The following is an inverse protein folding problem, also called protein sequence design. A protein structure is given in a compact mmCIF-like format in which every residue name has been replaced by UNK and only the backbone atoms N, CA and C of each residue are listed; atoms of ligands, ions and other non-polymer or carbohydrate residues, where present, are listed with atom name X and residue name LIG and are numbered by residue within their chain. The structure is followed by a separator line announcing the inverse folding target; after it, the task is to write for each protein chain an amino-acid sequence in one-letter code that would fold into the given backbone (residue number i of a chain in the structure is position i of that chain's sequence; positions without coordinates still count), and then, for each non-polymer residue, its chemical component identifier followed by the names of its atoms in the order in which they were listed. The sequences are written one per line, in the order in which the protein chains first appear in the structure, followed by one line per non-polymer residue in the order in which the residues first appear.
data_IF_697774206373
#
_entry.id   IF_697774206373
#
_cell.length_a   1.000
_cell.length_b   1.000
_cell.length_c   1.000
_cell.angle_alpha   90.00
_cell.angle_beta   90.00
_cell.angle_gamma   90.00
#
_symmetry.space_group_name_H-M   'P 1'
#
loop_
_entity.id
_entity.type
_entity.pdbx_description
1 polymer ?
#
# COMPACT_ATOMS: atom_id res chain seq x y z
N UNK A 1 -28.73 -51.05 69.96
CA UNK A 1 -29.11 -52.30 69.33
C UNK A 1 -29.30 -51.07 68.12
N UNK A 2 -28.70 -51.14 66.99
CA UNK A 2 -29.14 -50.49 65.90
C UNK A 2 -29.41 -51.64 64.78
N UNK A 3 -30.92 -51.60 64.11
CA UNK A 3 -30.87 -52.60 63.27
C UNK A 3 -30.09 -53.16 62.05
N UNK A 4 -29.39 -54.43 61.61
CA UNK A 4 -28.71 -54.64 60.32
C UNK A 4 -29.51 -54.12 59.10
N UNK A 5 -30.04 -53.61 58.74
CA UNK A 5 -30.67 -53.07 57.23
C UNK A 5 -30.66 -51.89 56.98
N UNK A 6 -30.11 -50.80 58.06
CA UNK A 6 -29.35 -49.47 57.58
C UNK A 6 -28.14 -49.56 56.78
N UNK A 7 -27.22 -50.42 57.17
CA UNK A 7 -26.30 -49.86 56.61
C UNK A 7 -25.72 -50.58 54.90
N UNK A 8 -26.89 -51.79 54.52
CA UNK A 8 -26.77 -51.95 53.37
C UNK A 8 -27.21 -51.13 52.78
N UNK A 9 -28.72 -50.25 53.03
CA UNK A 9 -29.05 -49.18 51.98
C UNK A 9 -28.08 -48.07 51.61
N UNK A 10 -27.14 -47.76 52.59
CA UNK A 10 -26.07 -46.36 52.47
C UNK A 10 -24.86 -47.14 51.35
N UNK A 11 -24.92 -48.57 51.90
CA UNK A 11 -23.38 -49.49 50.80
C UNK A 11 -24.40 -49.06 49.18
N UNK A 12 -25.68 -49.43 48.97
CA UNK A 12 -25.80 -49.34 47.97
C UNK A 12 -26.31 -48.13 47.06
N UNK A 13 -27.02 -47.20 48.09
CA UNK A 13 -26.66 -45.56 47.05
C UNK A 13 -25.01 -45.17 47.10
N UNK A 14 -24.20 -45.58 47.63
CA UNK A 14 -22.72 -45.07 47.86
C UNK A 14 -22.22 -44.94 46.67
N UNK A 15 -22.59 -46.97 46.15
CA UNK A 15 -21.88 -47.59 44.98
C UNK A 15 -22.96 -47.12 43.51
N UNK A 16 -24.38 -46.59 43.78
CA UNK A 16 -24.87 -46.17 43.06
C UNK A 16 -24.60 -44.34 42.73
N UNK A 17 -24.11 -43.77 43.97
CA UNK A 17 -23.58 -42.58 43.42
C UNK A 17 -22.30 -42.91 42.37
N UNK A 18 -21.25 -43.40 43.09
CA UNK A 18 -20.02 -43.27 42.30
C UNK A 18 -20.07 -43.96 40.98
N UNK A 19 -21.19 -44.82 40.33
CA UNK A 19 -21.29 -45.07 39.10
C UNK A 19 -21.84 -43.69 38.48
N UNK A 20 -22.65 -42.95 39.01
CA UNK A 20 -23.26 -42.04 38.06
C UNK A 20 -22.48 -41.04 37.91
N UNK A 21 -21.46 -40.50 39.17
CA UNK A 21 -20.51 -39.58 38.97
C UNK A 21 -19.32 -40.28 38.16
N UNK A 22 -18.58 -41.39 38.09
CA UNK A 22 -17.59 -41.80 36.94
C UNK A 22 -18.82 -41.83 35.44
N UNK A 23 -19.93 -42.14 35.12
CA UNK A 23 -20.54 -41.27 34.01
C UNK A 23 -20.77 -40.22 33.82
N UNK A 24 -20.71 -39.68 34.22
CA UNK A 24 -20.62 -37.70 34.04
C UNK A 24 -19.31 -37.23 34.43
N UNK A 25 -17.92 -37.59 34.56
CA UNK A 25 -16.79 -37.29 34.30
C UNK A 25 -16.82 -38.21 33.04
N UNK A 26 -17.16 -39.10 32.64
CA UNK A 26 -16.76 -39.70 31.43
C UNK A 26 -17.76 -39.65 30.45
N UNK A 27 -18.89 -38.75 30.19
CA UNK A 27 -19.97 -37.84 29.42
C UNK A 27 -19.30 -36.49 29.41
N UNK A 28 -18.50 -35.88 30.50
CA UNK A 28 -17.76 -34.42 30.34
C UNK A 28 -16.54 -34.39 29.50
N UNK A 29 -15.49 -35.64 29.85
CA UNK A 29 -14.80 -35.86 29.04
C UNK A 29 -14.53 -36.10 27.25
N UNK A 30 -15.96 -36.81 27.08
CA UNK A 30 -15.93 -37.04 25.57
C UNK A 30 -16.70 -35.92 25.02
N UNK A 31 -17.03 -35.11 25.80
CA UNK A 31 -17.61 -33.64 25.00
C UNK A 31 -16.69 -32.20 24.80
N UNK A 32 -15.33 -32.15 25.60
CA UNK A 32 -14.27 -31.67 25.01
C UNK A 32 -13.52 -31.98 24.19
N UNK A 33 -14.08 -32.39 22.83
CA UNK A 33 -13.06 -32.18 21.45
C UNK A 33 -13.03 -30.67 21.40
N UNK A 34 -12.07 -30.16 22.55
CA UNK A 34 -11.34 -29.01 22.24
C UNK A 34 -10.64 -29.09 20.59
N UNK A 35 -11.61 -28.43 19.75
CA UNK A 35 -10.89 -28.09 18.46
C UNK A 35 -9.46 -27.45 18.91
N UNK A 36 -8.56 -28.20 19.04
CA UNK A 36 -6.74 -27.56 19.10
C UNK A 36 -6.79 -26.92 17.84
N UNK A 37 -7.83 -26.09 17.44
CA UNK A 37 -7.09 -25.37 16.35
C UNK A 37 -5.67 -25.37 15.87
N UNK A 38 -5.04 -26.37 14.94
CA UNK A 38 -3.89 -26.21 14.80
C UNK A 38 -3.23 -24.66 14.77
N UNK A 39 -2.57 -24.34 15.22
CA UNK A 39 -1.88 -22.74 14.80
C UNK A 39 -1.53 -23.15 13.97
N UNK A 40 -1.82 -22.29 12.98
CA UNK A 40 -2.10 -22.58 11.66
C UNK A 40 -0.02 -21.66 11.37
N UNK A 41 0.76 -22.70 10.95
CA UNK A 41 2.22 -22.20 10.83
C UNK A 41 2.23 -21.24 10.74
N UNK A 42 3.19 -19.99 11.09
CA UNK A 42 3.25 -18.82 10.65
C UNK A 42 3.99 -18.96 9.20
N UNK A 43 3.47 -17.89 8.83
CA UNK A 43 3.78 -17.76 7.28
C UNK A 43 4.76 -16.61 6.76
N UNK A 44 5.93 -16.35 6.06
CA UNK A 44 6.76 -15.86 5.92
C UNK A 44 6.08 -14.01 6.08
N UNK A 45 5.06 -14.03 5.42
CA UNK A 45 4.75 -12.28 5.71
C UNK A 45 4.08 -12.17 6.98
N UNK A 46 3.76 -12.88 7.86
CA UNK A 46 3.33 -12.92 9.61
C UNK A 46 4.94 -12.37 9.99
N UNK A 47 5.85 -12.38 9.61
CA UNK A 47 7.37 -12.31 10.25
C UNK A 47 7.35 -10.65 10.05
N UNK A 48 6.85 -10.25 8.44
CA UNK A 48 7.33 -8.57 8.78
C UNK A 48 6.83 -7.75 9.44
N UNK A 49 7.72 -7.10 9.91
CA UNK A 49 7.35 -5.84 10.44
C UNK A 49 7.10 -4.23 10.12
N UNK A 50 6.40 -3.68 9.00
CA UNK A 50 6.62 -2.36 9.02
C UNK A 50 7.19 -1.54 9.92
N UNK A 51 6.89 -1.40 10.69
CA UNK A 51 7.43 -0.55 12.27
C UNK A 51 8.77 -0.79 11.89
N UNK A 52 9.83 -1.88 11.42
CA UNK A 52 11.76 -1.74 11.33
C UNK A 52 11.78 -0.25 10.91
N UNK A 53 12.87 0.15 11.52
CA UNK A 53 13.49 1.25 11.46
C UNK A 53 12.77 3.09 11.02
N UNK A 54 11.43 2.79 11.23
CA UNK A 54 10.67 3.74 11.28
C UNK A 54 10.55 4.65 12.45
N UNK A 55 11.67 4.60 13.60
CA UNK A 55 11.65 5.10 15.03
C UNK A 55 12.58 6.16 14.84
N UNK A 56 12.03 7.52 14.48
CA UNK A 56 12.90 8.35 14.47
C UNK A 56 12.53 9.87 14.25
N UNK A 57 12.78 11.12 14.55
CA UNK A 57 12.47 11.94 14.36
C UNK A 57 13.28 13.28 14.03
N UNK A 58 14.41 12.86 13.42
CA UNK A 58 15.10 13.81 13.02
C UNK A 58 15.84 12.84 11.85
N UNK A 59 15.62 11.23 11.52
CA UNK A 59 15.91 10.94 10.32
C UNK A 59 15.05 9.78 10.36
N UNK A 60 14.23 9.54 9.14
CA UNK A 60 13.43 8.42 9.16
C UNK A 60 13.68 7.31 8.16
N UNK A 61 14.52 6.02 8.32
CA UNK A 61 15.06 5.97 6.99
C UNK A 61 14.14 4.73 6.56
N UNK A 62 12.82 4.19 6.78
CA UNK A 62 12.06 3.65 6.51
C UNK A 62 10.40 4.38 7.21
N UNK A 63 9.88 3.62 6.13
CA UNK A 63 7.94 4.35 6.92
C UNK A 63 7.55 2.90 6.82
N UNK A 64 6.56 2.30 6.84
CA UNK A 64 5.64 1.50 7.44
C UNK A 64 4.58 1.34 6.58
N UNK A 65 4.93 1.40 5.65
CA UNK A 65 4.45 1.29 4.02
C UNK A 65 3.48 0.35 4.10
N UNK A 66 2.37 0.03 3.16
CA UNK A 66 1.28 -0.67 2.60
C UNK A 66 1.26 -0.76 1.25
N UNK A 67 1.61 -1.99 0.86
CA UNK A 67 1.63 -2.27 -0.43
C UNK A 67 1.59 -3.52 -1.12
N UNK A 68 1.65 -3.64 -2.18
CA UNK A 68 1.97 -5.09 -2.94
C UNK A 68 3.18 -4.99 -3.31
N UNK A 69 4.07 -6.55 -3.79
CA UNK A 69 5.03 -6.46 -4.58
C UNK A 69 5.47 -5.59 -5.71
N UNK A 70 6.71 -4.55 -5.50
CA UNK A 70 6.75 -3.58 -6.37
C UNK A 70 5.41 -2.73 -7.34
N UNK A 71 4.75 -2.91 -6.19
CA UNK A 71 3.26 -2.26 -7.11
C UNK A 71 2.96 -0.58 -7.23
N UNK A 72 2.59 0.04 -8.00
CA UNK A 72 2.36 1.54 -8.04
C UNK A 72 1.81 1.77 -7.11
N UNK A 73 0.58 1.31 -6.29
CA UNK A 73 -0.17 2.03 -4.99
C UNK A 73 0.73 1.25 -4.21
N UNK A 74 1.03 2.45 -3.41
CA UNK A 74 1.68 2.13 -2.05
C UNK A 74 1.14 3.52 -1.10
N UNK A 75 1.26 3.22 0.06
CA UNK A 75 0.63 4.55 1.35
C UNK A 75 1.62 3.86 2.80
N UNK A 76 1.62 4.93 3.23
CA UNK A 76 2.05 4.90 4.82
C UNK A 76 0.96 5.76 5.37
N UNK A 77 0.58 5.55 6.98
CA UNK A 77 -0.19 6.55 7.36
C UNK A 77 0.50 7.96 7.91
N UNK A 78 0.12 8.86 7.45
CA UNK A 78 0.55 10.34 7.13
C UNK A 78 0.92 10.97 8.70
N UNK A 79 1.32 11.23 9.14
CA UNK A 79 1.83 12.03 10.23
C UNK A 79 2.80 13.09 10.51
N UNK A 80 2.89 14.25 11.23
CA UNK A 80 4.09 15.03 11.27
C UNK A 80 5.48 14.50 11.51
N UNK A 81 6.00 13.56 12.42
CA UNK A 81 6.77 12.57 12.58
C UNK A 81 6.04 11.37 13.01
N UNK A 82 7.34 10.52 13.14
CA UNK A 82 7.26 9.13 14.33
C UNK A 82 6.78 8.82 15.45
N UNK A 83 7.07 9.98 15.62
CA UNK A 83 6.57 10.09 17.99
C UNK A 83 5.21 10.79 18.10
N UNK A 84 4.55 11.46 16.70
CA UNK A 84 3.19 12.15 16.50
C UNK A 84 2.29 11.27 17.45
N UNK A 85 1.21 11.76 18.15
CA UNK A 85 0.34 10.78 18.06
C UNK A 85 -1.57 11.00 17.28
N UNK A 86 -0.50 12.20 16.09
CA UNK A 86 -1.71 12.65 15.43
C UNK A 86 -1.51 12.15 13.82
N UNK A 87 -2.86 11.61 13.32
CA UNK A 87 -2.58 11.43 11.80
C UNK A 87 -3.21 12.50 10.96
N UNK A 88 -2.90 12.67 9.96
CA UNK A 88 -2.70 13.86 8.65
C UNK A 88 -3.98 13.40 7.71
N UNK A 89 -4.91 13.05 7.99
CA UNK A 89 -5.84 12.12 7.05
C UNK A 89 -5.90 10.82 6.59
N UNK A 90 -6.33 10.18 5.42
CA UNK A 90 -5.55 9.45 5.22
C UNK A 90 -5.33 9.30 3.74
N UNK A 91 -4.05 8.93 3.62
CA UNK A 91 -3.41 8.69 2.15
C UNK A 91 -4.00 7.94 1.15
N UNK A 92 -4.01 8.34 -0.08
CA UNK A 92 -4.59 7.62 -1.30
C UNK A 92 -3.28 7.26 -2.03
N UNK A 93 -1.98 7.47 -2.33
CA UNK A 93 -1.31 7.63 -2.91
C UNK A 93 -0.03 8.31 -2.81
N UNK A 94 1.27 7.37 -2.06
CA UNK A 94 2.82 8.21 -1.86
C UNK A 94 3.09 8.12 -3.30
N UNK A 95 3.72 9.05 -4.02
CA UNK A 95 5.03 8.88 -4.91
C UNK A 95 6.23 9.09 -4.53
N UNK A 96 6.74 9.51 -3.66
CA UNK A 96 7.60 9.68 -2.80
C UNK A 96 8.22 9.18 -1.81
N UNK A 97 9.38 8.79 -1.13
CA UNK A 97 9.78 8.36 0.27
C UNK A 97 9.35 9.23 1.17
N UNK A 98 9.71 10.12 0.99
CA UNK A 98 9.90 11.70 2.24
C UNK A 98 7.88 12.65 1.94
N UNK A 99 6.90 11.63 1.90
CA UNK A 99 5.75 12.92 2.24
C UNK A 99 5.50 13.70 0.93
N UNK A 100 5.88 12.97 -0.05
CA UNK A 100 4.96 13.27 -1.21
C UNK A 100 3.41 12.51 -1.71
N UNK A 101 2.80 12.57 -0.84
CA UNK A 101 1.56 11.93 -0.94
C UNK A 101 1.01 13.04 -2.44
N UNK A 102 -0.23 12.22 -2.64
CA UNK A 102 -1.25 12.69 -3.66
C UNK A 102 -3.09 12.44 -3.42
N UNK A 103 -3.49 13.06 -3.40
CA UNK A 103 -5.16 13.09 -2.49
C UNK A 103 -4.79 12.64 -1.21
N UNK A 104 -5.65 12.99 -0.43
CA UNK A 104 -6.01 12.74 0.94
C UNK A 104 -7.55 11.91 1.02
N UNK A 105 -7.95 11.15 1.95
CA UNK A 105 -9.35 11.33 2.44
C UNK A 105 -9.11 11.72 4.33
N UNK A 106 -10.26 12.40 4.05
CA UNK A 106 -10.62 12.58 5.36
C UNK A 106 -12.18 12.52 6.36
N UNK A 107 -12.65 11.10 6.69
CA UNK A 107 -13.87 10.65 7.04
C UNK A 107 -13.88 11.51 8.77
N UNK A 108 -15.65 12.11 8.76
CA UNK A 108 -15.56 12.78 9.84
C UNK A 108 -17.03 12.36 9.80
N UNK A 109 -17.88 12.53 11.35
CA UNK A 109 -18.56 12.11 11.54
C UNK A 109 -18.94 13.87 12.54
N UNK A 110 -20.06 14.50 12.30
CA UNK A 110 -20.65 15.65 13.25
C UNK A 110 -21.04 16.82 12.30
N UNK A 111 -21.07 18.00 12.56
CA UNK A 111 -21.88 18.99 12.00
C UNK A 111 -20.81 19.44 10.79
N UNK A 112 -21.63 20.49 9.55
CA UNK A 112 -21.23 20.79 8.53
C UNK A 112 -19.73 21.50 8.87
N UNK A 113 -19.89 22.88 9.84
CA UNK A 113 -18.75 23.10 10.50
C UNK A 113 -17.26 22.38 11.21
N UNK A 114 -17.68 21.52 10.85
CA UNK A 114 -16.35 21.00 11.34
C UNK A 114 -15.51 20.28 10.23
N UNK A 115 -15.99 20.32 8.94
CA UNK A 115 -15.42 20.08 7.66
C UNK A 115 -14.30 21.20 7.76
N UNK A 116 -13.13 20.09 7.44
CA UNK A 116 -11.63 20.87 6.88
C UNK A 116 -11.40 19.80 5.70
N UNK A 117 -10.31 20.60 5.13
CA UNK A 117 -9.57 19.61 4.07
C UNK A 117 -8.81 18.85 3.92
N UNK A 118 -8.13 18.73 5.42
CA UNK A 118 -7.31 17.69 6.10
C UNK A 118 -7.70 17.43 7.12
N UNK A 119 -8.59 16.51 7.63
CA UNK A 119 -8.51 16.34 9.09
C UNK A 119 -7.08 16.24 10.28
N UNK A 120 -7.05 15.85 11.46
CA UNK A 120 -5.88 15.46 12.01
C UNK A 120 -6.94 14.97 13.36
N UNK A 121 -6.52 14.01 13.14
CA UNK A 121 -6.92 12.89 14.36
C UNK A 121 -5.85 12.16 14.95
N UNK A 122 -6.74 11.96 16.85
CA UNK A 122 -5.67 11.18 17.75
C UNK A 122 -6.64 9.82 17.31
N UNK A 123 -5.16 8.99 17.65
CA UNK A 123 -5.62 7.56 17.36
C UNK A 123 -5.19 6.62 17.86
N UNK A 124 -5.84 5.53 18.30
CA UNK A 124 -5.09 4.08 18.95
C UNK A 124 -5.65 2.80 17.66
N UNK A 125 -4.87 1.64 18.48
CA UNK A 125 -5.09 0.46 18.17
C UNK A 125 -4.58 0.33 17.06
N UNK A 126 -3.77 1.20 16.21
CA UNK A 126 -3.03 0.72 14.93
C UNK A 126 -2.19 -0.67 14.54
N UNK A 127 -2.79 -0.81 13.47
CA UNK A 127 -1.99 -2.15 12.59
C UNK A 127 -1.61 -2.35 11.32
N UNK A 128 0.02 -2.11 11.00
CA UNK A 128 0.32 -1.87 9.83
C UNK A 128 0.66 -3.44 9.76
N UNK A 129 0.14 -4.12 8.58
CA UNK A 129 0.56 -5.09 7.84
C UNK A 129 0.93 -4.65 6.17
N UNK A 130 2.27 -5.64 5.40
CA UNK A 130 2.61 -4.97 4.10
C UNK A 130 0.82 -5.12 3.12
N UNK A 131 0.19 -5.41 3.54
CA UNK A 131 -1.38 -5.84 2.69
C UNK A 131 -2.26 -5.37 3.43
N UNK A 132 -2.37 -4.62 4.06
CA UNK A 132 -3.76 -4.32 5.12
C UNK A 132 -2.87 -3.18 6.10
N UNK A 133 -4.18 -2.33 6.29
CA UNK A 133 -4.00 -1.19 7.43
C UNK A 133 -5.12 -1.26 8.36
N UNK A 134 -4.95 -0.99 9.42
CA UNK A 134 -6.45 -0.39 10.15
C UNK A 134 -5.86 0.06 11.60
N UNK A 135 -6.78 1.35 11.95
CA UNK A 135 -6.76 2.05 13.27
C UNK A 135 -8.05 2.70 13.45
N UNK A 136 -8.36 2.99 14.78
CA UNK A 136 -9.33 4.02 15.53
C UNK A 136 -8.91 5.16 15.34
N UNK A 137 -9.83 6.17 14.65
CA UNK A 137 -9.42 7.46 14.77
C UNK A 137 -10.58 7.70 15.93
N UNK A 138 -10.05 8.23 17.35
CA UNK A 138 -10.53 8.27 18.66
C UNK A 138 -11.36 9.33 18.92
N UNK A 139 -10.76 11.04 18.48
CA UNK A 139 -11.68 11.75 18.15
C UNK A 139 -13.03 11.50 17.61
N UNK A 140 -13.15 10.87 16.59
CA UNK A 140 -14.44 10.61 15.44
C UNK A 140 -15.08 9.51 15.87
N UNK A 141 -14.11 8.71 17.09
CA UNK A 141 -14.94 7.25 17.30
C UNK A 141 -15.79 6.71 15.89
N UNK A 142 -14.15 6.62 14.91
CA UNK A 142 -14.36 6.00 13.70
C UNK A 142 -13.62 5.17 13.54
N UNK A 143 -13.94 4.03 13.38
CA UNK A 143 -12.49 2.68 12.34
C UNK A 143 -12.41 2.80 11.45
N UNK A 144 -11.15 2.78 10.75
CA UNK A 144 -10.75 2.40 9.29
C UNK A 144 -10.49 1.06 9.33
N UNK A 145 -10.36 0.46 8.16
CA UNK A 145 -9.51 -0.66 7.42
C UNK A 145 -9.51 0.26 5.98
N UNK A 146 -8.12 -0.59 5.66
CA UNK A 146 -7.61 -0.27 4.26
C UNK A 146 -6.94 -1.66 3.86
N UNK A 147 -7.01 -1.63 2.68
CA UNK A 147 -5.86 -3.08 1.48
C UNK A 147 -6.30 -2.28 0.73
N UNK A 148 -4.46 -2.71 -0.39
CA UNK A 148 -4.27 -2.18 -1.37
C UNK A 148 -3.97 -3.38 -2.32
N UNK A 149 -4.34 -3.32 -3.39
CA UNK A 149 -4.26 -3.55 -4.55
C UNK A 149 -2.68 -3.53 -5.84
N UNK A 150 -2.81 -3.60 -6.71
CA UNK A 150 -1.28 -2.95 -7.63
C UNK A 150 -1.42 -1.21 -7.88
N UNK A 151 -2.65 -1.15 -8.20
CA UNK A 151 -2.85 0.05 -9.02
C UNK A 151 -4.32 0.80 -8.27
N UNK A 152 -5.22 0.03 -7.21
CA UNK A 152 -6.32 -0.23 -6.44
C UNK A 152 -6.12 -0.04 -5.55
N UNK A 153 -7.05 0.33 -4.11
CA UNK A 153 -7.23 0.31 -2.96
C UNK A 153 -8.85 0.43 -2.75
N UNK A 154 -8.93 0.01 -1.35
CA UNK A 154 -10.44 -0.17 -0.34
C UNK A 154 -10.12 0.41 0.66
N UNK A 155 -10.84 1.08 0.83
CA UNK A 155 -10.92 1.40 2.63
C UNK A 155 -12.43 1.49 3.21
N UNK A 156 -12.69 0.86 4.33
CA UNK A 156 -13.74 0.64 5.12
C UNK A 156 -14.16 1.35 6.07
N UNK A 157 -14.94 2.18 6.30
CA UNK A 157 -15.42 2.98 7.51
C UNK A 157 -16.53 2.78 8.46
N UNK A 158 -16.28 2.57 9.68
CA UNK A 158 -17.21 2.19 10.58
C UNK A 158 -17.21 3.71 11.81
N UNK A 159 -18.78 4.26 11.49
CA UNK A 159 -19.04 4.84 11.63
C UNK A 159 -19.94 4.80 13.11
N UNK A 160 -19.23 5.25 14.19
CA UNK A 160 -19.37 4.79 16.23
C UNK A 160 -20.41 5.32 16.67
N UNK A 161 -20.40 6.84 16.13
CA UNK A 161 -21.10 7.76 17.01
C UNK A 161 -22.76 8.12 16.28
N UNK A 162 -23.83 7.70 17.20
CA UNK A 162 -25.04 7.49 16.65
C UNK A 162 -25.65 8.75 16.16
N UNK A 163 -26.90 9.04 15.57
CA UNK A 163 -27.43 10.46 15.31
C UNK A 163 -26.65 11.51 14.77
N UNK A 164 -25.28 11.10 14.28
CA UNK A 164 -24.31 12.69 13.57
C UNK A 164 -23.93 12.15 12.29
N UNK A 165 -24.05 13.02 11.41
CA UNK A 165 -23.95 13.17 10.20
C UNK A 165 -22.75 12.32 9.51
N UNK A 166 -22.72 11.52 8.80
CA UNK A 166 -21.18 11.37 8.10
C UNK A 166 -20.51 12.25 7.21
N UNK A 167 -19.42 12.42 7.03
CA UNK A 167 -18.77 13.00 5.78
C UNK A 167 -17.61 12.13 5.42
N UNK A 168 -17.27 12.44 4.27
CA UNK A 168 -16.28 12.32 3.61
C UNK A 168 -15.27 13.38 2.71
N UNK A 169 -14.19 13.77 3.01
CA UNK A 169 -13.59 15.11 1.94
C UNK A 169 -12.41 13.98 1.49
N UNK A 170 -12.60 14.35 -0.14
CA UNK A 170 -11.30 14.29 -0.62
C UNK A 170 -10.68 15.51 -1.28
N UNK A 171 -9.61 15.25 -0.99
CA UNK A 171 -8.72 16.60 -1.47
C UNK A 171 -7.74 15.95 -2.14
N UNK A 172 -7.00 17.34 -2.76
CA UNK A 172 -5.85 17.27 -3.49
C UNK A 172 -5.03 18.66 -3.70
N UNK A 173 -3.75 18.69 -4.37
CA UNK A 173 -2.95 20.01 -4.67
C UNK A 173 -3.60 20.47 -6.27
N UNK A 174 -3.23 21.33 -6.87
CA UNK A 174 -3.43 21.47 -8.39
C UNK A 174 -3.42 20.46 -9.31
N UNK A 175 -5.07 20.67 -9.57
CA UNK A 175 -5.71 19.79 -10.64
C UNK A 175 -7.16 19.89 -10.55
N UNK A 176 -8.19 18.90 -10.78
CA UNK A 176 -9.70 18.60 -10.75
C UNK A 176 -10.03 17.43 -10.11
N UNK A 177 -11.37 18.13 -9.64
CA UNK A 177 -12.11 16.85 -9.25
C UNK A 177 -13.53 16.95 -9.55
N UNK A 178 -13.81 15.84 -10.01
CA UNK A 178 -15.98 16.06 -10.62
C UNK A 178 -16.08 15.01 -9.72
N UNK A 179 -17.49 15.11 -9.04
CA UNK A 179 -17.99 14.84 -8.38
C UNK A 179 -19.55 14.07 -9.27
N UNK A 180 -19.70 13.03 -9.68
CA UNK A 180 -21.12 12.65 -10.39
C UNK A 180 -21.62 11.08 -9.61
N UNK A 181 -22.69 11.41 -8.75
CA UNK A 181 -23.06 10.21 -7.84
C UNK A 181 -22.49 9.47 -6.83
N UNK A 182 -22.21 8.81 -6.80
CA UNK A 182 -21.33 7.58 -5.88
C UNK A 182 -19.73 7.89 -6.47
N UNK A 183 -19.50 8.37 -7.29
CA UNK A 183 -18.24 8.33 -8.06
C UNK A 183 -17.64 9.59 -8.09
N UNK A 184 -16.08 9.47 -7.63
CA UNK A 184 -15.55 11.41 -7.73
C UNK A 184 -14.48 10.70 -8.37
N UNK A 185 -13.88 11.37 -9.82
CA UNK A 185 -12.53 11.27 -10.45
C UNK A 185 -12.03 12.61 -10.64
N UNK A 186 -11.02 12.58 -11.32
CA UNK A 186 -10.38 13.75 -11.48
C UNK A 186 -8.80 12.93 -12.09
N UNK A 187 -7.56 14.09 -11.74
CA UNK A 187 -6.29 14.02 -11.36
C UNK A 187 -5.48 15.57 -10.83
N UNK A 188 -4.49 15.44 -10.27
CA UNK A 188 -3.59 16.22 -9.52
C UNK A 188 -2.85 16.72 -10.58
N UNK A 189 -2.15 17.28 -11.00
CA UNK A 189 -0.58 17.92 -11.25
C UNK A 189 0.37 17.34 -10.07
N UNK A 190 1.55 16.58 -10.77
CA UNK A 190 2.88 16.63 -9.94
C UNK A 190 3.57 17.09 -11.00
N UNK A 191 5.02 17.23 -10.34
CA UNK A 191 6.18 17.73 -10.66
C UNK A 191 6.32 17.30 -12.47
N UNK A 192 6.95 18.06 -13.31
CA UNK A 192 7.03 17.55 -14.57
C UNK A 192 6.20 17.19 -15.53
N UNK A 193 5.22 17.64 -15.44
CA UNK A 193 3.66 17.29 -16.73
C UNK A 193 3.64 15.79 -15.53
N UNK A 194 3.88 15.33 -15.38
CA UNK A 194 3.26 14.32 -14.43
C UNK A 194 1.57 14.22 -13.78
N UNK A 195 0.57 13.48 -13.94
CA UNK A 195 -0.69 14.27 -13.90
C UNK A 195 -0.92 12.64 -12.82
N UNK A 196 -1.44 12.41 -11.71
CA UNK A 196 -2.03 11.16 -10.94
C UNK A 196 -3.82 11.50 -11.86
N UNK A 197 -3.83 10.29 -12.04
CA UNK A 197 -5.40 10.46 -11.93
C UNK A 197 -6.35 9.60 -11.20
N UNK A 198 -7.16 9.84 -10.67
CA UNK A 198 -8.20 9.20 -9.48
C UNK A 198 -9.50 8.59 -10.48
N UNK A 199 -9.82 7.86 -9.78
CA UNK A 199 -11.18 7.24 -9.63
C UNK A 199 -11.89 6.61 -8.55
N UNK A 200 -12.89 7.08 -7.94
CA UNK A 200 -13.11 6.55 -6.77
C UNK A 200 -14.71 6.20 -6.58
N UNK A 201 -15.04 5.72 -5.69
CA UNK A 201 -16.56 4.77 -5.98
C UNK A 201 -16.96 4.55 -4.49
N UNK A 202 -18.08 5.11 -4.37
CA UNK A 202 -18.35 4.37 -2.85
C UNK A 202 -20.04 3.50 -2.81
N UNK A 203 -20.41 2.55 -1.87
CA UNK A 203 -21.02 1.36 -1.77
C UNK A 203 -22.41 2.18 -1.56
N UNK A 204 -22.49 3.14 -1.12
CA UNK A 204 -23.52 4.13 -0.20
C UNK A 204 -23.54 5.47 -1.53
N UNK A 205 -24.28 5.55 -2.13
CA UNK A 205 -24.64 6.69 -2.91
C UNK A 205 -24.88 7.69 -1.89
N UNK A 206 -24.02 9.04 -1.74
CA UNK A 206 -24.09 10.44 -1.08
C UNK A 206 -25.83 11.16 -1.04
N UNK A 207 -26.15 11.42 -0.32
CA UNK A 207 -27.22 12.52 -0.01
C UNK A 207 -26.92 13.80 -0.35
N UNK A 208 -25.64 14.28 -0.39
CA UNK A 208 -24.90 15.64 -0.63
C UNK A 208 -24.30 15.22 -1.20
N UNK A 209 -23.22 15.95 -1.83
CA UNK A 209 -21.96 16.11 -2.65
C UNK A 209 -21.33 17.87 -2.88
N UNK A 210 -20.65 18.44 -3.32
CA UNK A 210 -20.25 19.24 -3.73
C UNK A 210 -18.66 19.92 -3.16
N UNK A 211 -18.47 20.85 -3.80
CA UNK A 211 -16.44 21.66 -3.68
C UNK A 211 -16.60 22.03 -2.29
N UNK A 212 -15.69 22.06 -1.55
CA UNK A 212 -14.94 22.26 -0.15
C UNK A 212 -14.39 23.38 -0.98
N UNK A 213 -14.46 24.75 -0.06
CA UNK A 213 -13.37 26.02 -0.62
C UNK A 213 -13.30 26.65 0.70
N UNK A 214 -12.13 26.87 1.11
CA UNK A 214 -12.40 28.49 2.47
C UNK A 214 -13.16 27.99 3.08
N UNK A 215 -13.73 27.07 3.65
CA UNK A 215 -14.51 26.59 5.22
C UNK A 215 -15.81 26.82 4.45
N UNK A 216 -16.09 26.77 3.20
CA UNK A 216 -17.25 26.87 2.33
C UNK A 216 -17.70 25.33 1.72
N UNK A 217 -18.61 24.96 1.38
CA UNK A 217 -19.27 23.78 0.83
C UNK A 217 -20.56 24.11 0.24
N UNK A 218 -19.85 24.26 -1.41
CA UNK A 218 -20.80 24.62 -2.15
C UNK A 218 -21.27 23.40 -2.85
N UNK A 219 -22.90 22.87 -2.67
CA UNK A 219 -23.50 21.83 -3.00
C UNK A 219 -24.00 21.68 -4.66
N UNK A 220 -24.47 23.06 -5.48
CA UNK A 220 -24.40 23.32 -6.63
C UNK A 220 -23.33 23.39 -7.48
N UNK A 221 -21.89 23.26 -6.92
CA UNK A 221 -20.94 23.21 -7.82
C UNK A 221 -20.66 21.35 -8.03
N UNK A 222 -20.04 20.79 -8.80
CA UNK A 222 -19.39 19.43 -9.06
C UNK A 222 -18.44 19.46 -9.14
N UNK A 223 -17.99 20.20 -9.67
CA UNK A 223 -16.48 19.92 -9.95
C UNK A 223 -15.01 21.19 -9.94
N UNK A 224 -14.19 20.98 -8.60
CA UNK A 224 -13.37 21.26 -8.52
C UNK A 224 -12.26 21.66 -9.33
N UNK A 225 -11.65 22.71 -9.37
CA UNK A 225 -10.28 22.72 -10.17
C UNK A 225 -9.54 24.36 -9.83
N UNK A 226 -8.29 23.91 -9.82
CA UNK A 226 -7.31 25.12 -9.54
C UNK A 226 -6.00 24.58 -8.95
N UNK A 227 -5.77 25.17 -8.25
CA UNK A 227 -4.90 24.87 -6.82
C UNK A 227 -5.99 24.45 -5.59
N UNK A 228 -5.21 23.65 -4.95
CA UNK A 228 -6.21 23.07 -3.03
C UNK A 228 -7.55 22.27 -4.30
N UNK A 229 -7.52 21.42 -4.86
CA UNK A 229 -9.02 20.61 -5.26
C UNK A 229 -9.34 19.96 -4.11
N UNK A 230 -10.44 20.02 -3.49
CA UNK A 230 -11.75 19.37 -2.74
C UNK A 230 -13.00 19.67 -2.86
N UNK A 231 -13.32 18.28 -2.44
CA UNK A 231 -14.66 17.64 -2.31
C UNK A 231 -15.30 16.78 -1.26
N UNK A 232 -16.74 17.58 -0.85
CA UNK A 232 -16.87 16.89 0.32
C UNK A 232 -18.20 16.07 -0.22
N UNK A 233 -18.37 15.10 0.52
CA UNK A 233 -19.98 14.13 -0.01
C UNK A 233 -20.22 13.67 1.86
N UNK A 234 -21.46 13.44 1.96
CA UNK A 234 -22.14 13.19 3.17
C UNK A 234 -23.28 12.39 3.22
N UNK A 235 -23.72 11.59 4.13
CA UNK A 235 -24.42 10.59 3.73
C UNK A 235 -25.28 10.90 5.23
N UNK A 236 -26.59 10.16 5.07
CA UNK A 236 -27.81 9.89 6.34
C UNK A 236 -27.10 9.81 7.61
N UNK A 237 -28.03 10.21 8.89
CA UNK A 237 -27.10 10.00 9.88
C UNK A 237 -27.48 8.35 10.78
N UNK A 238 -28.18 7.78 9.71
CA UNK A 238 -28.41 6.10 9.84
C UNK A 238 -26.68 5.49 9.08
N UNK A 239 -26.64 6.05 8.36
CA UNK A 239 -25.25 5.61 7.91
C UNK A 239 -24.15 4.91 9.13
N UNK A 240 -24.04 3.82 9.23
CA UNK A 240 -23.16 3.09 9.92
C UNK A 240 -21.50 2.69 9.93
N UNK A 241 -21.85 2.20 8.01
CA UNK A 241 -20.56 1.79 7.66
C UNK A 241 -20.39 2.42 6.22
N UNK A 242 -19.66 1.98 5.56
CA UNK A 242 -19.34 3.07 4.09
C UNK A 242 -18.13 2.28 3.84
N UNK A 243 -18.10 1.51 2.34
CA UNK A 243 -16.91 1.15 1.48
C UNK A 243 -16.57 2.00 0.28
N UNK A 244 -15.23 2.62 0.55
CA UNK A 244 -15.13 3.46 -0.95
C UNK A 244 -13.52 2.63 -1.73
N UNK A 245 -13.87 2.28 -2.89
CA UNK A 245 -12.57 2.03 -3.43
C UNK A 245 -12.47 2.40 -4.30
N UNK A 246 -11.39 2.79 -4.96
CA UNK A 246 -10.40 3.99 -5.92
C UNK A 246 -9.35 2.71 -6.31
N UNK A 247 -9.18 3.08 -7.61
CA UNK A 247 -8.00 3.36 -8.42
C UNK A 247 -7.19 4.33 -8.79
N UNK A 248 -6.15 4.55 -9.34
CA UNK A 248 -5.14 5.10 -9.56
C UNK A 248 -4.34 4.82 -11.33
N UNK A 249 -3.94 6.07 -12.23
CA UNK A 249 -3.33 6.10 -13.06
C UNK A 249 -2.59 7.04 -13.34
N UNK A 250 -1.30 7.21 -14.08
CA UNK A 250 -0.22 7.76 -14.38
C UNK A 250 -1.01 8.13 -16.32
N UNK A 251 -1.89 7.42 -16.94
CA UNK A 251 -2.21 7.58 -17.92
C UNK A 251 -3.90 8.47 -18.25
N UNK A 252 -4.90 7.94 -17.97
CA UNK A 252 -6.04 8.92 -17.84
C UNK A 252 -7.29 8.56 -16.90
N UNK A 253 -8.27 9.26 -16.28
CA UNK A 253 -9.33 8.57 -15.33
C UNK A 253 -10.09 7.14 -15.56
N UNK A 254 -9.82 7.15 -16.97
CA UNK A 254 -10.74 5.90 -17.58
C UNK A 254 -9.67 4.75 -17.32
N UNK A 255 -8.25 4.85 -17.33
CA UNK A 255 -7.32 3.64 -17.13
C UNK A 255 -7.58 3.51 -15.53
N UNK A 256 -7.93 5.01 -15.01
CA UNK A 256 -7.63 4.41 -12.95
C UNK A 256 -9.16 3.48 -13.07
N UNK A 257 -10.05 4.49 -13.73
CA UNK A 257 -11.50 3.46 -13.68
C UNK A 257 -11.05 1.94 -13.95
N UNK A 258 -10.72 1.61 -15.26
CA UNK A 258 -10.14 0.18 -15.55
C UNK A 258 -9.54 -0.46 -14.68
N UNK A 259 -8.01 -0.04 -13.83
CA UNK A 259 -7.43 -0.49 -12.83
C UNK A 259 -8.38 -0.99 -11.80
N UNK A 260 -9.33 -0.30 -11.24
CA UNK A 260 -9.97 -0.26 -10.02
C UNK A 260 -11.01 -1.88 -10.33
N UNK A 261 -12.01 -1.26 -11.60
CA UNK A 261 -12.53 -2.48 -12.27
C UNK A 261 -11.98 -4.06 -12.14
N UNK A 262 -10.71 -3.54 -12.77
CA UNK A 262 -10.14 -5.47 -13.09
C UNK A 262 -9.66 -6.09 -11.40
N UNK A 263 -8.87 -4.66 -10.47
CA UNK A 263 -8.40 -5.42 -9.32
C UNK A 263 -9.39 -5.20 -8.43
N UNK A 264 -10.37 -4.51 -8.14
CA UNK A 264 -11.75 -4.50 -6.79
C UNK A 264 -12.95 -4.74 -7.29
N UNK A 265 -13.56 -5.08 -8.17
CA UNK A 265 -15.08 -5.39 -8.81
C UNK A 265 -15.48 -5.29 -7.81
N UNK A 266 -15.55 -5.73 -6.68
CA UNK A 266 -17.13 -5.33 -5.50
C UNK A 266 -16.11 -4.62 -4.19
N UNK A 267 -16.65 -4.34 -3.09
CA UNK A 267 -16.40 -3.44 -2.14
C UNK A 267 -16.09 -4.83 -1.30
N UNK A 268 -15.36 -5.92 -1.09
CA UNK A 268 -15.36 -6.54 -0.02
C UNK A 268 -13.93 -6.62 0.47
N UNK A 269 -13.69 -5.94 0.97
CA UNK A 269 -12.28 -5.53 1.66
C UNK A 269 -11.41 -6.90 2.14
N UNK A 270 -11.79 -7.39 3.11
CA UNK A 270 -11.30 -8.91 3.91
C UNK A 270 -10.26 -9.49 2.11
N UNK A 271 -11.81 -9.67 1.12
CA UNK A 271 -10.97 -10.45 0.04
C UNK A 271 -9.82 -10.00 -0.84
N UNK A 272 -9.56 -8.11 -0.54
CA UNK A 272 -8.70 -7.74 -1.12
C UNK A 272 -7.54 -7.97 -0.25
N UNK A 273 -7.78 -7.81 0.85
CA UNK A 273 -6.87 -8.07 1.98
C UNK A 273 -5.93 -9.54 2.31
N UNK A 274 -6.92 -10.50 2.24
CA UNK A 274 -6.25 -12.25 1.70
C UNK A 274 -5.55 -12.52 0.54
N UNK A 275 -6.00 -11.63 -0.90
CA UNK A 275 -5.58 -12.02 -2.09
C UNK A 275 -3.81 -11.08 -1.54
N UNK A 276 -4.00 -10.48 -1.11
CA UNK A 276 -2.52 -9.06 -0.35
C UNK A 276 -1.95 -9.78 0.29
N UNK A 277 -1.99 -10.81 1.35
CA UNK A 277 -1.53 -11.90 2.01
C UNK A 277 -0.59 -12.74 1.17
N UNK A 278 -1.91 -13.66 0.09
CA UNK A 278 -1.19 -14.85 -0.70
C UNK A 278 -0.25 -14.19 -1.45
N UNK A 279 -0.30 -13.03 -2.07
CA UNK A 279 0.99 -12.55 -3.13
C UNK A 279 1.90 -12.34 -2.21
N UNK A 280 2.17 -11.76 -0.93
CA UNK A 280 3.38 -11.56 0.01
C UNK A 280 4.04 -12.85 0.01
N UNK A 281 2.69 -13.99 0.78
CA UNK A 281 3.28 -15.09 1.19
C UNK A 281 4.14 -15.60 -0.54
N UNK A 282 3.41 -16.01 -0.95
CA UNK A 282 4.17 -16.21 -2.80
C UNK A 282 5.79 -15.78 -2.99
N UNK A 283 5.60 -14.27 -2.57
CA UNK A 283 7.07 -13.27 -3.02
C UNK A 283 8.16 -13.68 -1.81
N UNK A 284 7.85 -13.62 -0.16
CA UNK A 284 8.83 -13.65 0.65
C UNK A 284 9.16 -15.28 0.71
N UNK A 285 7.86 -16.36 0.34
CA UNK A 285 8.20 -17.92 0.25
C UNK A 285 9.25 -18.17 -0.69
N UNK A 286 9.48 -17.01 -1.60
CA UNK A 286 10.86 -17.56 -2.54
C UNK A 286 11.95 -17.99 -1.58
N UNK A 287 12.36 -17.71 -0.75
CA UNK A 287 13.03 -18.02 0.23
C UNK A 287 12.76 -17.80 1.68
N UNK A 288 13.41 -19.07 1.72
CA UNK A 288 12.85 -20.54 3.42
C UNK A 288 13.66 -20.56 4.05
N UNK A 289 13.79 -19.75 5.31
CA UNK A 289 14.98 -19.84 6.36
C UNK A 289 14.16 -20.83 7.61
N UNK A 290 15.60 -21.38 7.99
CA UNK A 290 14.98 -22.24 9.09
C UNK A 290 16.11 -22.46 10.19
N UNK A 291 15.81 -22.16 11.59
CA UNK A 291 16.71 -21.94 12.42
C UNK A 291 16.45 -20.72 12.94
N UNK A 292 17.71 -20.02 14.10
CA UNK A 292 17.56 -19.06 14.29
C UNK A 292 16.34 -18.58 15.14
N UNK A 293 16.69 -16.92 15.55
CA UNK A 293 15.94 -16.79 16.69
C UNK A 293 13.98 -16.22 16.03
N UNK A 294 13.39 -15.94 16.57
CA UNK A 294 12.24 -15.07 16.17
C UNK A 294 12.35 -13.82 15.53
N UNK A 295 13.56 -13.66 16.39
CA UNK A 295 13.84 -11.64 15.85
C UNK A 295 15.07 -11.97 14.88
N UNK A 296 15.34 -12.98 14.59
CA UNK A 296 16.13 -13.23 13.03
C UNK A 296 15.14 -13.40 11.85
N UNK A 297 13.67 -13.95 11.61
CA UNK A 297 13.07 -14.08 11.29
C UNK A 297 12.41 -12.82 10.77
N UNK A 298 11.76 -11.97 11.46
CA UNK A 298 11.56 -10.59 11.98
C UNK A 298 12.31 -9.77 10.86
N UNK A 299 13.68 -9.52 11.97
CA UNK A 299 14.37 -9.03 10.22
C UNK A 299 14.91 -9.41 9.04
N UNK A 300 14.93 -10.85 8.66
CA UNK A 300 14.98 -11.20 7.59
C UNK A 300 13.70 -11.34 6.61
N UNK A 301 12.47 -11.45 6.84
CA UNK A 301 11.70 -11.17 5.81
C UNK A 301 11.41 -9.67 5.94
N UNK A 302 11.24 -8.88 6.93
CA UNK A 302 11.42 -7.55 6.83
C UNK A 302 12.24 -6.69 5.75
N UNK A 303 13.24 -7.36 6.01
CA UNK A 303 14.68 -6.76 5.09
C UNK A 303 13.88 -6.89 3.60
N UNK A 304 13.84 -8.51 3.33
CA UNK A 304 12.96 -9.21 2.38
C UNK A 304 11.64 -8.19 1.74
N UNK A 305 11.00 -8.10 2.15
CA UNK A 305 10.02 -6.55 2.45
C UNK A 305 10.52 -5.73 1.49
N UNK A 306 11.54 -5.08 2.22
CA UNK A 306 11.64 -3.97 1.75
C UNK A 306 12.68 -3.80 0.66
N UNK A 307 13.04 -5.01 0.05
CA UNK A 307 13.69 -5.07 -1.06
C UNK A 307 12.94 -4.89 -2.32
N UNK A 308 11.18 -5.69 -2.03
CA UNK A 308 10.32 -5.28 -3.26
C UNK A 308 9.92 -4.45 -3.28
N UNK A 309 9.36 -3.05 -1.78
CA UNK A 309 8.96 -2.03 -2.42
C UNK A 309 9.50 -1.35 -3.33
N UNK A 310 10.65 -0.90 -3.97
CA UNK A 310 11.55 -0.43 -5.23
C UNK A 310 11.51 -1.72 -6.14
N UNK A 311 12.02 -1.34 -7.66
CA UNK A 311 11.30 -0.38 -8.20
C UNK A 311 10.10 -0.48 -8.18
N UNK A 312 9.49 0.66 -9.09
CA UNK A 312 7.56 0.30 -8.79
C UNK A 312 7.38 -0.18 -10.36
N UNK A 313 6.73 -0.96 -10.70
CA UNK A 313 6.12 -1.20 -12.18
C UNK A 313 4.55 -0.14 -11.89
N UNK A 314 4.52 0.81 -13.24
CA UNK A 314 4.07 1.63 -13.55
C UNK A 314 3.19 1.20 -15.15
N UNK A 315 3.13 -0.35 -15.46
CA UNK A 315 2.78 -0.37 -16.69
C UNK A 315 0.90 -0.59 -16.17
N UNK A 316 0.36 -0.29 -16.94
CA UNK A 316 -0.81 0.15 -16.97
C UNK A 316 -1.61 -0.65 -18.51
N UNK A 317 -1.74 -2.18 -18.28
CA UNK A 317 -2.98 -2.42 -19.39
C UNK A 317 -1.84 -2.66 -20.48
N UNK A 318 -0.45 -2.83 -20.45
CA UNK A 318 0.28 -3.04 -21.89
C UNK A 318 0.60 -1.44 -22.01
N UNK A 319 0.34 -0.48 -21.29
CA UNK A 319 0.92 0.73 -21.79
C UNK A 319 1.66 1.35 -20.42
N UNK A 320 2.67 2.48 -20.76
CA UNK A 320 3.07 2.97 -19.46
C UNK A 320 3.15 4.95 -20.35
N UNK A 321 3.14 5.46 -19.15
CA UNK A 321 3.11 7.24 -19.00
C UNK A 321 4.84 7.07 -18.83
N UNK A 322 5.42 7.64 -19.44
CA UNK A 322 7.03 8.02 -19.53
C UNK A 322 7.06 9.99 -19.68
N UNK A 323 7.47 10.28 -17.88
CA UNK A 323 7.85 11.26 -17.78
C UNK A 323 8.58 12.18 -18.53
N UNK A 324 9.94 11.40 -19.23
CA UNK A 324 11.10 12.00 -19.90
C UNK A 324 10.64 12.80 -21.32
N UNK A 325 9.56 12.34 -21.89
CA UNK A 325 8.99 12.75 -23.18
C UNK A 325 7.29 12.78 -22.85
N UNK A 326 7.08 12.84 -21.76
CA UNK A 326 5.55 13.34 -21.60
C UNK A 326 4.35 12.57 -22.15
N UNK A 327 4.87 11.20 -22.67
CA UNK A 327 3.56 10.21 -23.77
C UNK A 327 3.72 9.40 -23.00
N UNK A 328 2.73 8.91 -23.44
CA UNK A 328 1.96 6.88 -23.32
C UNK A 328 2.72 6.13 -24.01
N UNK A 329 3.20 5.24 -23.95
CA UNK A 329 4.06 4.18 -24.70
C UNK A 329 3.24 2.93 -24.48
N UNK A 330 3.11 2.25 -25.42
CA UNK A 330 3.24 0.48 -25.06
C UNK A 330 4.37 0.05 -24.31
N UNK A 331 4.44 -1.16 -23.96
CA UNK A 331 5.19 -1.64 -22.93
C UNK A 331 5.58 -3.23 -23.95
N UNK A 332 5.43 -3.23 -25.35
CA UNK A 332 5.55 -4.41 -25.77
C UNK A 332 5.65 -5.74 -25.02
N UNK A 333 4.52 -5.52 -24.26
CA UNK A 333 4.69 -6.96 -23.41
C UNK A 333 5.90 -7.21 -21.66
N UNK A 334 6.64 -6.20 -21.68
CA UNK A 334 7.54 -5.97 -20.98
C UNK A 334 6.91 -4.73 -19.92
N UNK A 335 6.93 -5.16 -18.62
CA UNK A 335 6.44 -4.25 -17.50
C UNK A 335 7.70 -3.14 -17.26
N UNK A 336 7.31 -1.51 -17.10
CA UNK A 336 8.20 -0.61 -17.30
C UNK A 336 8.28 -0.34 -15.88
N UNK A 337 9.21 -0.25 -15.44
CA UNK A 337 9.73 -0.21 -13.63
C UNK A 337 10.67 1.21 -13.61
N UNK A 338 10.02 1.97 -12.51
CA UNK A 338 10.61 3.37 -12.18
C UNK A 338 10.27 3.65 -10.60
N UNK A 339 11.36 4.91 -10.10
CA UNK A 339 11.55 5.09 -8.76
C UNK A 339 12.72 3.76 -8.63
N UNK A 340 13.65 3.68 -9.05
CA UNK A 340 14.81 2.89 -8.21
C UNK A 340 16.08 3.75 -8.10
N UNK A 341 16.15 3.67 -6.92
CA UNK A 341 17.75 4.51 -6.56
C UNK A 341 18.83 3.37 -6.63
N UNK A 342 18.75 3.74 -7.55
CA UNK A 342 20.09 2.89 -8.04
C UNK A 342 21.48 2.74 -7.06
N UNK A 343 21.82 3.80 -6.66
CA UNK A 343 22.83 4.07 -5.55
C UNK A 343 22.71 2.93 -4.33
N UNK A 344 21.43 2.73 -3.62
CA UNK A 344 21.00 2.06 -2.64
C UNK A 344 20.91 0.73 -3.61
N UNK A 345 20.47 0.72 -4.51
CA UNK A 345 20.26 -0.75 -5.06
C UNK A 345 21.45 -1.88 -5.55
N UNK A 346 21.84 -1.15 -6.33
CA UNK A 346 22.65 -1.83 -7.54
C UNK A 346 23.71 -2.94 -6.84
N UNK A 347 24.36 -2.55 -5.62
CA UNK A 347 25.06 -3.91 -4.42
C UNK A 347 24.84 -4.74 -4.52
N UNK A 348 23.22 -5.07 -4.02
CA UNK A 348 23.10 -6.08 -3.42
C UNK A 348 21.45 -6.26 -3.86
N UNK A 349 20.46 -5.53 -3.74
CA UNK A 349 19.34 -5.51 -4.30
C UNK A 349 19.05 -6.22 -5.71
N UNK A 350 19.61 -5.56 -6.69
CA UNK A 350 19.48 -6.16 -7.94
C UNK A 350 20.45 -7.31 -8.18
N UNK A 351 21.11 -7.55 -7.63
CA UNK A 351 22.19 -9.05 -7.72
C UNK A 351 20.88 -10.52 -6.61
N UNK A 352 20.06 -9.52 -5.65
CA UNK A 352 19.13 -10.39 -5.36
C UNK A 352 18.16 -10.67 -6.09
N UNK A 353 17.56 -10.40 -6.66
CA UNK A 353 16.43 -9.81 -7.77
C UNK A 353 16.27 -11.05 -8.73
N UNK A 354 18.29 -10.94 -9.27
CA UNK A 354 18.78 -11.79 -10.61
C UNK A 354 18.33 -12.86 -9.83
N UNK A 355 18.92 -13.56 -9.01
CA UNK A 355 18.31 -14.49 -8.37
C UNK A 355 16.69 -15.06 -8.41
N UNK A 356 16.13 -14.02 -7.50
CA UNK A 356 14.68 -14.63 -7.29
C UNK A 356 13.92 -14.60 -8.54
N UNK A 357 13.66 -13.80 -9.58
CA UNK A 357 13.55 -13.17 -10.43
C UNK A 357 13.78 -12.79 -11.87
N UNK A 358 14.89 -13.22 -12.83
CA UNK A 358 15.91 -12.96 -13.71
C UNK A 358 14.60 -12.33 -14.29
N UNK A 359 13.57 -12.90 -14.89
CA UNK A 359 12.65 -12.59 -15.93
C UNK A 359 12.11 -11.07 -15.58
N UNK A 360 12.00 -10.64 -14.36
CA UNK A 360 11.53 -9.12 -13.93
C UNK A 360 12.60 -8.19 -13.59
N UNK A 361 13.70 -8.81 -13.31
CA UNK A 361 14.64 -8.25 -13.42
C UNK A 361 15.74 -7.69 -14.78
N UNK A 362 15.33 -8.37 -15.88
CA UNK A 362 15.09 -8.12 -17.18
C UNK A 362 14.32 -7.17 -17.63
N UNK A 363 12.92 -6.95 -16.91
CA UNK A 363 12.44 -5.65 -17.42
C UNK A 363 12.49 -4.59 -16.68
N UNK A 364 13.48 -4.81 -15.63
CA UNK A 364 13.68 -3.99 -15.05
C UNK A 364 15.13 -2.99 -15.67
N UNK A 365 16.20 -3.49 -16.41
CA UNK A 365 17.08 -3.31 -17.04
C UNK A 365 16.49 -2.54 -18.70
N UNK A 366 15.37 -3.24 -19.13
CA UNK A 366 15.14 -2.62 -20.51
C UNK A 366 14.47 -1.39 -20.15
N UNK A 367 13.64 -1.56 -18.53
CA UNK A 367 12.69 -0.06 -18.64
C UNK A 367 14.06 1.14 -18.18
N UNK A 368 15.52 0.60 -17.64
CA UNK A 368 16.70 1.50 -17.85
C UNK A 368 17.21 2.07 -19.25
N UNK A 369 17.01 0.70 -20.42
CA UNK A 369 17.21 1.29 -21.75
C UNK A 369 15.90 2.72 -22.75
N UNK A 370 15.12 1.87 -21.79
CA UNK A 370 13.86 3.02 -22.68
C UNK A 370 13.83 4.28 -21.75
N UNK A 371 14.43 4.10 -20.92
CA UNK A 371 14.46 6.09 -19.97
C UNK A 371 15.64 6.49 -20.85
N UNK A 372 16.89 5.73 -21.33
CA UNK A 372 17.86 6.49 -21.66
C UNK A 372 17.72 6.51 -22.90
N UNK A 373 17.32 6.65 -23.82
CA UNK A 373 16.17 6.87 -25.19
C UNK A 373 15.14 8.03 -25.19
N UNK A 374 14.38 7.79 -24.33
CA UNK A 374 13.51 8.56 -24.34
C UNK A 374 13.47 9.90 -23.73
N UNK A 375 14.78 10.16 -22.94
CA UNK A 375 15.22 11.10 -22.20
C UNK A 375 16.38 12.16 -23.43
N UNK A 376 16.94 11.47 -24.48
CA UNK A 376 17.23 11.55 -25.37
C UNK A 376 18.94 11.72 -25.16
N UNK A 377 19.33 11.25 -24.23
CA UNK A 377 20.58 11.94 -23.89
C UNK A 377 21.23 10.76 -23.89
N UNK A 378 20.67 9.08 -24.20
CA UNK A 378 21.30 8.35 -24.24
C UNK A 378 22.36 7.68 -23.25
N UNK A 379 21.88 7.88 -22.08
CA UNK A 379 23.01 7.57 -21.35
C UNK A 379 21.49 6.84 -19.93
N UNK A 380 22.26 5.66 -19.47
CA UNK A 380 21.66 5.14 -18.48
C UNK A 380 21.41 5.93 -17.24
N UNK A 381 20.09 5.97 -16.39
CA UNK A 381 19.60 6.47 -15.44
C UNK A 381 20.13 6.23 -14.36
N UNK A 382 20.51 7.59 -13.24
CA UNK A 382 21.18 7.65 -12.22
C UNK A 382 20.35 7.33 -10.84
N UNK A 383 19.33 8.22 -10.77
CA UNK A 383 18.40 7.90 -9.36
C UNK A 383 17.39 8.37 -10.38
N UNK A 384 16.35 7.25 -11.03
CA UNK A 384 15.15 7.31 -11.76
C UNK A 384 13.66 7.27 -10.61
N UNK A 385 13.46 8.17 -10.46
CA UNK A 385 11.90 8.58 -9.41
C UNK A 385 10.65 8.22 -10.41
N UNK A 386 9.52 8.47 -9.55
CA UNK A 386 8.60 8.67 -10.45
C UNK A 386 8.22 9.90 -11.47
N UNK A 387 9.07 10.80 -10.72
CA UNK A 387 9.11 11.95 -11.42
C UNK A 387 10.02 12.46 -12.44
N UNK A 388 10.63 11.40 -12.43
CA UNK A 388 11.71 11.32 -13.82
C UNK A 388 13.34 10.81 -12.90
N UNK A 389 14.20 11.32 -13.73
CA UNK A 389 15.91 10.89 -13.47
C UNK A 389 15.93 12.12 -12.52
N UNK A 390 16.22 11.89 -11.27
CA UNK A 390 16.54 13.73 -10.20
C UNK A 390 18.19 13.35 -10.36
N UNK A 391 18.65 12.52 -10.42
CA UNK A 391 20.13 11.94 -9.87
C UNK A 391 20.87 13.00 -9.31
N UNK A 392 20.29 12.53 -8.00
CA UNK A 392 20.88 13.20 -7.08
C UNK A 392 21.91 12.60 -5.94
N UNK A 393 21.95 11.07 -6.67
CA UNK A 393 23.28 11.05 -6.09
C UNK A 393 24.80 10.69 -7.27
N UNK A 394 25.49 11.21 -7.35
CA UNK A 394 26.54 11.28 -8.00
C UNK A 394 27.43 9.84 -8.79
N UNK A 395 26.53 8.94 -9.24
CA UNK A 395 26.93 7.69 -9.78
C UNK A 395 26.41 7.66 -11.09
N UNK A 396 27.32 6.09 -11.37
CA UNK A 396 26.60 5.72 -12.77
C UNK A 396 26.70 4.43 -12.92
N UNK A 397 25.83 3.89 -11.43
CA UNK A 397 25.74 1.90 -11.10
C UNK A 397 24.86 2.00 -11.65
N UNK A 398 23.95 2.05 -12.88
CA UNK A 398 22.94 2.35 -13.73
C UNK A 398 23.95 0.94 -14.55
N UNK A 399 25.13 1.42 -15.02
CA UNK A 399 26.10 0.75 -15.35
C UNK A 399 26.55 -0.84 -15.12
N UNK A 400 26.81 -0.40 -13.72
CA UNK A 400 26.83 -1.65 -12.73
C UNK A 400 25.78 -2.87 -12.49
N UNK A 401 24.65 -2.49 -12.81
CA UNK A 401 23.27 -2.88 -12.54
C UNK A 401 23.30 -4.32 -14.18
N UNK A 402 23.58 -3.38 -15.24
CA UNK A 402 23.74 -4.19 -15.90
C UNK A 402 24.94 -4.82 -16.37
N UNK A 403 26.10 -4.60 -16.40
CA UNK A 403 27.40 -5.04 -16.23
C UNK A 403 27.36 -6.68 -16.00
N UNK A 404 26.76 -6.64 -14.35
CA UNK A 404 26.62 -7.57 -13.44
C UNK A 404 25.54 -8.62 -13.91
N UNK A 405 24.70 -8.01 -14.46
CA UNK A 405 23.33 -8.78 -14.84
C UNK A 405 23.99 -9.94 -16.66
N UNK A 406 24.99 -9.00 -17.00
CA UNK A 406 24.98 -9.79 -18.09
C UNK A 406 26.37 -10.83 -17.81
N UNK A 407 27.44 -10.63 -16.91
CA UNK A 407 28.28 -11.75 -16.38
C UNK A 407 27.39 -12.72 -15.41
N UNK A 408 26.37 -12.39 -15.04
CA UNK A 408 25.49 -13.64 -14.61
C UNK A 408 24.29 -14.22 -15.16
N UNK A 409 25.11 -13.98 -16.66
CA UNK A 409 24.13 -14.95 -17.64
C UNK A 409 22.39 -14.47 -18.10
N UNK A 410 22.18 -13.07 -17.59
CA UNK A 410 20.90 -12.27 -18.17
C UNK A 410 21.26 -12.15 -19.86
N UNK A 411 20.23 -12.69 -21.18
CA UNK A 411 20.68 -11.92 -22.03
C UNK A 411 19.63 -11.62 -22.87
N UNK A 412 18.34 -11.56 -22.36
CA UNK A 412 16.93 -11.02 -22.85
C UNK A 412 17.00 -9.60 -22.84
N UNK A 413 18.00 -8.95 -22.99
CA UNK A 413 18.15 -7.18 -23.34
C UNK A 413 19.04 -7.35 -24.38
N UNK A 414 18.78 -5.66 -25.42
CA UNK A 414 19.63 -5.49 -26.63
C UNK A 414 20.75 -4.91 -25.69
N UNK A 415 21.87 -5.84 -26.34
CA UNK A 415 23.05 -5.62 -25.62
C UNK A 415 24.15 -4.34 -26.47
N UNK A 416 23.75 -4.36 -27.14
CA UNK A 416 24.10 -3.32 -28.17
C UNK A 416 24.01 -1.75 -27.44
N UNK A 417 22.80 -1.91 -27.45
CA UNK A 417 22.12 -0.59 -26.97
C UNK A 417 22.52 -0.20 -25.73
N UNK A 418 22.53 -1.41 -24.48
CA UNK A 418 22.72 -1.27 -23.67
C UNK A 418 24.64 -1.02 -22.97
N UNK A 419 25.31 -1.78 -24.34
CA UNK A 419 26.49 -1.14 -24.10
C UNK A 419 26.97 0.32 -24.36
N UNK A 420 26.24 0.35 -25.67
CA UNK A 420 25.96 2.51 -25.79
C UNK A 420 25.98 3.20 -25.41
N UNK A 421 24.18 2.72 -24.49
CA UNK A 421 24.53 3.74 -23.41
C UNK A 421 25.51 3.98 -22.29
N UNK A 422 25.55 2.59 -21.63
CA UNK A 422 26.60 2.45 -20.58
C UNK A 422 28.24 3.74 -20.41
N UNK A 423 28.63 3.33 -22.14
CA UNK A 423 29.37 4.16 -22.86
C UNK A 423 29.11 5.40 -22.67
N UNK A 424 28.23 5.60 -23.08
CA UNK A 424 27.74 7.10 -23.16
C UNK A 424 27.60 7.71 -21.34
N UNK A 425 27.20 7.05 -21.07
CA UNK A 425 27.64 7.14 -19.18
C UNK A 425 28.39 7.90 -18.56
N UNK A 426 29.81 6.94 -19.31
CA UNK A 426 30.80 6.60 -18.31
C UNK A 426 31.78 7.70 -19.10
N UNK A 427 31.55 8.30 -20.44
CA UNK A 427 32.47 9.41 -21.15
C UNK A 427 31.67 10.76 -21.09
N UNK A 428 30.55 10.92 -20.65
CA UNK A 428 30.04 12.14 -20.90
C UNK A 428 29.70 12.71 -19.63
N UNK A 429 29.75 14.16 -19.57
CA UNK A 429 29.49 14.38 -18.06
C UNK A 429 28.22 14.41 -17.75
N UNK A 430 27.28 13.19 -17.44
CA UNK A 430 26.39 13.39 -17.48
C UNK A 430 25.79 13.55 -15.70
N UNK A 431 26.65 13.98 -15.02
CA UNK A 431 26.55 13.78 -13.30
C UNK A 431 26.89 15.96 -13.22
N UNK A 432 25.23 16.44 -13.14
CA UNK A 432 25.83 17.48 -12.31
C UNK A 432 26.32 17.57 -11.03
N UNK A 433 27.35 18.40 -10.49
CA UNK A 433 26.60 18.04 -8.86
C UNK A 433 25.46 18.28 -8.39
N UNK A 434 24.70 18.15 -8.03
CA UNK A 434 23.20 17.84 -7.24
C UNK A 434 23.03 19.74 -7.04
N UNK A 435 24.03 20.24 -6.64
CA UNK A 435 24.10 21.65 -6.21
C UNK A 435 24.35 22.53 -7.35
N UNK A 436 24.30 21.72 -8.67
CA UNK A 436 24.31 22.72 -9.34
C UNK A 436 23.51 22.38 -10.71
N UNK A 437 22.60 21.29 -10.59
CA UNK A 437 21.47 20.43 -11.18
C UNK A 437 20.21 21.63 -11.87
N UNK A 438 20.62 22.47 -11.14
CA UNK A 438 19.51 23.10 -12.38
C UNK A 438 20.51 23.48 -13.62
N UNK A 439 19.58 23.00 -14.63
CA UNK A 439 20.08 23.78 -16.18
C UNK A 439 19.94 24.70 -16.26
#
# INVERSE_FOLDING_TARGET
FCPPNLFKQICMTSRFLKKILCLLLFCGMCTMKQQVVAASKAEPVDYVNPYMGNISHLLVPTYPIVHLPNSMLRVYPQRGDYTSGKLHGLPVLQISHRGSFVFNLSPLQGDETDLARVMDYDYDNEVVKPYYYKVDLCDQQLHVDFAPSRQSAIYHFDYRRQSTVPYLVLNGGNGELTVDGSAVYGYQNIWNNLKVYIYMETDVTPEQSGVFRDGKWNREKRKAEGDDICVALSWSPALSSLNVRYGVSYISVEQAKKNLKREIPGFELETVAEEGRRIWNEELGKIRISGGTENDRHVFYTSLYRCLERPVCVSEDGRYFSVYDNKVHDDGGHAYYTDDWVWDSYRAAHPLRILLDAPKHTDMIRSFLRMAETDGRHCLPNFPEITGDSRRMNCNHGVSVVADAWCKGVRDFDLREAYAYAKNSVERKTLAPWSSAAP
#
